data_IF_441988837728
#
_entry.id   IF_441988837728
#
_cell.length_a   1.000
_cell.length_b   1.000
_cell.length_c   1.000
_cell.angle_alpha   90.00
_cell.angle_beta   90.00
_cell.angle_gamma   90.00
#
_symmetry.space_group_name_H-M   'P 1'
#
loop_
_entity.id
_entity.type
_entity.pdbx_description
1 polymer ?
#
# COMPACT_ATOMS: atom_id res chain seq x y z
N UNK A 1 -19.20 10.60 3.53
CA UNK A 1 -19.66 9.86 4.57
C UNK A 1 -21.58 9.15 4.36
N UNK A 2 -21.18 7.89 3.38
CA UNK A 2 -22.60 7.77 2.98
C UNK A 2 -22.87 6.57 4.15
N UNK A 3 -23.93 7.29 4.80
CA UNK A 3 -24.73 6.26 5.59
C UNK A 3 -25.98 5.32 4.91
N UNK A 4 -25.59 4.39 4.49
CA UNK A 4 -26.38 3.57 4.24
C UNK A 4 -27.48 2.89 5.57
N UNK A 5 -28.83 3.47 5.55
CA UNK A 5 -29.65 2.95 6.55
C UNK A 5 -30.19 1.50 5.93
N UNK A 6 -30.03 0.60 6.44
CA UNK A 6 -30.39 -0.92 6.36
C UNK A 6 -31.24 -1.13 7.66
N UNK A 7 -32.37 -1.08 7.51
CA UNK A 7 -33.48 -1.64 8.51
C UNK A 7 -33.31 -3.11 7.70
N UNK A 8 -32.75 -4.05 8.35
CA UNK A 8 -32.83 -5.52 8.84
C UNK A 8 -32.91 -6.10 9.93
N UNK A 9 -33.38 -6.62 10.72
CA UNK A 9 -32.55 -8.19 11.89
C UNK A 9 -33.16 -9.07 11.09
N UNK A 10 -31.32 -9.77 10.88
CA UNK A 10 -31.36 -10.89 10.50
C UNK A 10 -30.62 -11.96 11.46
N UNK A 11 -31.13 -12.76 12.28
CA UNK A 11 -30.45 -13.80 13.55
C UNK A 11 -29.62 -14.48 12.77
N UNK A 12 -28.08 -14.32 12.92
CA UNK A 12 -27.44 -15.44 12.77
C UNK A 12 -26.08 -15.50 12.04
N UNK A 13 -25.48 -15.45 12.97
CA UNK A 13 -23.78 -15.37 13.00
C UNK A 13 -22.95 -15.19 11.62
N UNK A 14 -23.40 -15.29 10.04
CA UNK A 14 -22.91 -14.04 8.74
C UNK A 14 -23.19 -13.09 9.02
N UNK A 15 -22.01 -11.82 9.13
CA UNK A 15 -21.55 -10.57 8.73
C UNK A 15 -22.79 -10.18 7.03
N UNK A 16 -23.39 -9.66 7.20
CA UNK A 16 -24.46 -9.44 6.03
C UNK A 16 -23.71 -8.56 5.11
N UNK A 17 -23.58 -8.61 3.72
CA UNK A 17 -23.26 -8.47 2.40
C UNK A 17 -22.84 -6.81 2.49
N UNK A 18 -23.55 -6.46 2.94
CA UNK A 18 -23.52 -4.52 3.81
C UNK A 18 -22.78 -4.37 4.69
N UNK A 19 -22.66 -4.86 5.41
CA UNK A 19 -21.33 -4.55 6.73
C UNK A 19 -20.44 -5.64 6.25
N UNK A 20 -20.07 -6.14 4.95
CA UNK A 20 -18.70 -6.63 4.62
C UNK A 20 -18.36 -5.13 3.71
N UNK A 21 -19.01 -4.70 2.78
CA UNK A 21 -18.95 -3.70 1.90
C UNK A 21 -18.26 -2.52 2.93
N UNK A 22 -18.78 -2.18 4.28
CA UNK A 22 -18.49 -1.36 5.21
C UNK A 22 -17.16 -1.55 5.53
N UNK A 23 -16.83 -2.55 5.97
CA UNK A 23 -15.37 -3.32 6.59
C UNK A 23 -14.42 -3.85 5.97
N UNK A 24 -15.00 -3.32 4.41
CA UNK A 24 -13.79 -3.22 3.28
C UNK A 24 -13.06 -2.65 3.70
N UNK A 25 -13.69 -1.09 4.25
CA UNK A 25 -12.95 0.76 4.11
C UNK A 25 -11.57 0.20 4.85
N UNK A 26 -11.97 0.01 6.20
CA UNK A 26 -10.33 0.34 7.26
C UNK A 26 -9.30 -0.73 6.46
N UNK A 27 -9.89 -1.72 5.98
CA UNK A 27 -8.51 -2.61 5.63
C UNK A 27 -7.92 -1.53 4.28
N UNK A 28 -8.25 -1.69 3.52
CA UNK A 28 -8.27 -0.91 2.34
C UNK A 28 -7.55 0.52 2.84
N UNK A 29 -7.87 1.16 3.34
CA UNK A 29 -6.98 2.38 4.24
C UNK A 29 -6.60 2.61 4.76
N UNK A 30 -5.94 1.18 5.60
CA UNK A 30 -4.92 0.77 5.82
C UNK A 30 -3.48 0.58 5.39
N UNK A 31 -3.66 -0.03 4.05
CA UNK A 31 -3.01 -0.38 2.92
C UNK A 31 -2.70 1.14 1.32
N UNK A 32 -3.59 1.61 1.86
CA UNK A 32 -3.86 2.77 0.75
C UNK A 32 -3.87 4.37 1.36
N UNK A 33 -4.11 4.54 2.63
CA UNK A 33 -4.02 5.73 2.97
C UNK A 33 -2.58 6.09 3.90
N UNK A 34 -2.63 7.28 3.71
CA UNK A 34 -1.31 7.69 5.26
C UNK A 34 -2.12 9.07 5.70
N UNK A 35 -0.84 9.66 6.10
CA UNK A 35 -0.91 11.00 7.00
C UNK A 35 -0.48 11.50 6.41
N UNK A 36 -0.67 12.63 5.75
CA UNK A 36 0.08 13.94 4.96
C UNK A 36 0.08 15.23 5.99
N UNK A 37 0.63 16.25 5.95
CA UNK A 37 0.40 17.46 6.88
C UNK A 37 -0.20 18.29 6.20
N UNK A 38 -2.01 17.83 5.50
CA UNK A 38 -2.88 18.78 5.25
C UNK A 38 -4.48 17.43 5.83
N UNK A 39 -4.01 16.50 5.80
CA UNK A 39 -5.22 15.35 6.47
C UNK A 39 -4.78 14.09 6.92
N UNK A 40 -4.63 13.53 8.34
CA UNK A 40 -4.44 12.74 8.87
C UNK A 40 -4.94 11.46 8.18
N UNK A 41 -5.87 11.42 7.50
CA UNK A 41 -6.16 9.93 6.67
C UNK A 41 -6.59 10.28 5.07
N UNK A 42 -5.59 10.85 4.56
CA UNK A 42 -5.81 11.12 2.79
C UNK A 42 -5.38 9.72 2.04
N UNK A 43 -6.23 9.58 1.38
CA UNK A 43 -6.27 8.35 0.30
C UNK A 43 -5.05 8.44 -0.79
N UNK A 44 -4.31 7.49 -0.39
CA UNK A 44 -3.29 8.09 -1.56
C UNK A 44 -3.29 6.97 -2.56
N UNK A 45 -4.65 6.38 -3.26
CA UNK A 45 -5.21 5.77 -4.08
C UNK A 45 -6.76 6.24 -4.92
N UNK A 46 -7.27 6.34 -6.12
CA UNK A 46 -8.21 6.60 -5.94
C UNK A 46 -9.29 5.12 -6.22
N UNK A 47 -10.79 4.97 -5.90
CA UNK A 47 -11.28 3.66 -5.90
C UNK A 47 -12.79 4.10 -6.52
N UNK A 48 -13.27 3.33 -7.04
CA UNK A 48 -14.51 3.03 -8.16
C UNK A 48 -15.00 2.09 -7.10
N UNK A 49 -16.19 2.19 -6.71
CA UNK A 49 -16.93 0.92 -5.94
C UNK A 49 -18.25 0.92 -6.25
N UNK A 50 -18.61 -0.55 -7.21
CA UNK A 50 -19.75 -0.73 -7.79
C UNK A 50 -20.20 -1.19 -6.70
N UNK A 51 -22.21 -1.10 -6.50
CA UNK A 51 -22.48 -1.62 -5.55
C UNK A 51 -23.70 -1.92 -6.61
N UNK A 52 -23.91 -3.73 -6.79
CA UNK A 52 -25.05 -4.47 -7.43
C UNK A 52 -26.45 -4.60 -6.76
N UNK A 53 -27.56 -4.37 -7.93
CA UNK A 53 -28.70 -4.38 -7.17
C UNK A 53 -29.36 -5.35 -8.33
N UNK A 54 -29.88 -5.93 -7.43
CA UNK A 54 -31.68 -6.90 -8.26
C UNK A 54 -33.01 -6.49 -7.94
N UNK A 55 -33.80 -6.73 -8.23
CA UNK A 55 -35.31 -6.44 -6.99
C UNK A 55 -35.02 -5.35 -5.94
N UNK A 56 -34.23 -4.61 -6.13
CA UNK A 56 -34.66 -3.68 -5.00
C UNK A 56 -33.47 -4.26 -4.26
N UNK A 57 -33.07 -5.20 -3.37
CA UNK A 57 -31.53 -5.40 -2.86
C UNK A 57 -30.44 -5.84 -3.48
N UNK A 58 -28.98 -5.21 -2.47
CA UNK A 58 -27.68 -4.98 -2.62
C UNK A 58 -27.21 -7.12 -2.80
N UNK A 59 -26.98 -7.37 -4.17
CA UNK A 59 -26.70 -8.67 -4.18
C UNK A 59 -24.82 -8.95 -4.60
N UNK A 60 -24.10 -7.70 -4.39
CA UNK A 60 -22.84 -7.56 -4.65
C UNK A 60 -22.74 -6.74 -4.76
N UNK A 61 -20.79 -6.25 -4.71
CA UNK A 61 -20.13 -5.28 -4.44
C UNK A 61 -18.55 -5.57 -5.49
N UNK A 62 -17.94 -4.41 -5.50
CA UNK A 62 -16.75 -5.00 -6.20
C UNK A 62 -16.16 -3.30 -6.39
N UNK A 63 -14.72 -3.70 -6.10
CA UNK A 63 -13.85 -2.22 -5.84
C UNK A 63 -12.90 -2.48 -7.10
N UNK A 64 -12.64 -1.77 -7.91
CA UNK A 64 -11.08 -0.84 -9.00
C UNK A 64 -10.51 0.20 -8.27
N UNK A 65 -9.19 -0.10 -7.91
CA UNK A 65 -8.01 1.01 -7.47
C UNK A 65 -7.46 0.91 -8.72
N UNK A 66 -7.26 2.86 -8.77
CA UNK A 66 -6.66 3.62 -9.84
C UNK A 66 -5.64 4.47 -8.95
N UNK A 67 -3.99 4.61 -9.80
CA UNK A 67 -2.95 5.50 -9.51
C UNK A 67 -2.34 5.66 -8.10
N UNK A 68 -2.38 3.91 -7.16
CA UNK A 68 -1.85 4.16 -5.66
C UNK A 68 -0.30 4.80 -6.07
N UNK A 69 -0.25 5.83 -5.06
CA UNK A 69 1.08 6.79 -4.98
C UNK A 69 2.24 5.97 -4.62
N UNK A 70 2.99 5.14 -5.27
CA UNK A 70 3.95 4.19 -5.20
C UNK A 70 5.12 4.64 -4.48
N UNK A 71 5.27 5.88 -5.33
CA UNK A 71 6.31 6.67 -4.92
C UNK A 71 7.04 6.79 -3.12
N UNK A 72 5.15 7.25 -2.64
CA UNK A 72 5.63 7.11 -1.21
C UNK A 72 6.22 5.93 -0.36
N UNK A 73 5.98 4.92 -0.87
CA UNK A 73 6.86 3.93 -0.14
C UNK A 73 7.94 3.73 0.18
N UNK A 74 8.87 4.71 -0.50
CA UNK A 74 10.24 5.10 -0.51
C UNK A 74 11.08 6.69 0.23
N UNK A 75 10.05 7.43 -0.64
CA UNK A 75 10.41 8.87 -0.21
C UNK A 75 8.31 9.73 0.06
N UNK A 76 8.71 10.14 1.15
CA UNK A 76 7.47 10.94 1.96
C UNK A 76 8.24 12.33 1.98
N UNK A 77 7.25 13.32 1.63
CA UNK A 77 7.54 14.58 2.55
C UNK A 77 7.45 14.88 3.94
N UNK A 78 8.70 15.96 3.97
CA UNK A 78 8.66 16.35 5.90
C UNK A 78 7.52 16.52 6.43
N UNK A 79 7.02 15.51 7.77
CA UNK A 79 5.65 15.45 8.11
C UNK A 79 4.66 15.01 7.35
N UNK A 80 4.89 13.74 6.30
CA UNK A 80 4.07 12.98 6.18
C UNK A 80 4.49 11.45 6.66
N UNK A 81 3.52 10.70 6.78
CA UNK A 81 3.87 9.33 7.07
C UNK A 81 3.95 8.69 5.78
N UNK A 82 4.42 7.18 5.64
CA UNK A 82 4.19 6.02 4.95
C UNK A 82 2.99 5.58 4.98
N UNK A 83 3.17 4.67 3.84
CA UNK A 83 1.25 3.85 4.75
C UNK A 83 1.18 2.86 5.82
N UNK A 84 -0.08 3.70 6.35
CA UNK A 84 -0.79 3.63 7.85
C UNK A 84 -0.07 2.11 8.33
N UNK A 85 -0.43 0.94 7.81
CA UNK A 85 -0.15 -0.47 7.69
C UNK A 85 1.28 -0.91 8.22
N UNK A 86 2.24 0.21 7.65
CA UNK A 86 3.80 -0.19 8.45
C UNK A 86 3.50 0.33 10.11
N UNK A 87 2.84 1.45 10.65
CA UNK A 87 3.23 1.81 11.47
C UNK A 87 2.12 0.86 12.73
N UNK A 88 0.72 0.61 11.98
CA UNK A 88 -0.13 -0.20 12.27
C UNK A 88 0.12 -1.37 13.19
N UNK A 89 0.91 -2.77 11.96
CA UNK A 89 1.81 -3.54 12.39
C UNK A 89 2.78 -3.56 12.51
N UNK A 90 3.46 -2.45 13.04
CA UNK A 90 4.77 -2.74 14.02
C UNK A 90 3.97 -2.29 15.92
N UNK A 91 3.23 -1.34 15.81
CA UNK A 91 2.54 -1.47 16.62
C UNK A 91 1.37 -2.21 17.61
N UNK A 92 0.96 -2.92 16.60
CA UNK A 92 -0.05 -4.14 17.01
C UNK A 92 0.58 -5.76 16.59
N UNK A 93 1.67 -5.57 16.38
CA UNK A 93 2.33 -7.17 15.90
C UNK A 93 2.15 -7.77 17.49
N UNK A 94 2.16 -9.20 17.30
CA UNK A 94 2.11 -10.50 18.72
C UNK A 94 3.93 -10.34 18.85
N UNK A 95 4.37 -10.74 20.03
CA UNK A 95 5.46 -11.24 20.75
C UNK A 95 5.93 -12.45 19.14
N UNK A 96 5.16 -13.38 18.66
CA UNK A 96 5.06 -14.17 18.01
C UNK A 96 5.55 -13.77 16.76
N UNK A 97 4.86 -12.58 15.99
CA UNK A 97 5.15 -12.36 15.09
C UNK A 97 6.39 -11.47 15.09
N UNK A 98 7.23 -10.48 16.17
CA UNK A 98 7.72 -9.92 15.63
C UNK A 98 9.15 -10.77 15.79
N UNK A 99 8.87 -11.63 16.81
CA UNK A 99 10.20 -12.73 16.75
C UNK A 99 10.40 -13.57 14.71
N UNK A 100 9.21 -14.17 14.61
CA UNK A 100 9.16 -14.72 13.00
C UNK A 100 9.64 -13.85 12.26
N UNK A 101 9.15 -12.42 12.08
CA UNK A 101 9.10 -11.77 11.00
C UNK A 101 10.49 -10.89 11.18
N UNK A 102 10.84 -11.33 12.22
CA UNK A 102 12.18 -10.68 12.84
C UNK A 102 12.26 -8.57 13.19
N UNK A 103 10.94 -8.20 13.46
CA UNK A 103 10.64 -6.93 13.44
C UNK A 103 11.36 -6.04 14.75
N UNK A 104 11.77 -5.10 13.72
CA UNK A 104 12.91 -4.40 14.34
C UNK A 104 11.98 -2.57 15.19
N UNK A 105 12.58 -2.23 16.25
CA UNK A 105 11.81 -1.10 16.33
C UNK A 105 11.63 -0.14 14.95
N UNK A 106 10.42 1.30 14.88
CA UNK A 106 9.84 1.91 13.76
C UNK A 106 10.61 2.68 13.44
N UNK A 107 12.12 3.22 14.55
CA UNK A 107 13.59 3.88 14.05
C UNK A 107 14.00 3.33 13.38
N UNK A 108 14.29 1.94 13.55
CA UNK A 108 15.39 1.13 12.87
C UNK A 108 15.09 1.33 11.35
N UNK A 109 13.81 1.73 10.84
CA UNK A 109 13.37 1.20 9.06
C UNK A 109 13.79 3.14 8.56
N UNK A 110 14.59 2.80 7.65
CA UNK A 110 14.53 4.45 6.61
C UNK A 110 13.51 4.35 5.99
N UNK A 111 12.58 3.65 5.26
CA UNK A 111 11.57 3.70 4.57
C UNK A 111 10.24 4.54 5.48
N UNK A 112 10.43 4.44 6.68
CA UNK A 112 9.43 4.90 7.59
C UNK A 112 9.61 6.28 8.61
N UNK A 113 10.38 7.27 7.82
CA UNK A 113 10.10 8.52 7.86
C UNK A 113 10.81 9.21 9.31
N UNK A 114 11.18 10.22 9.72
CA UNK A 114 11.15 10.59 10.75
C UNK A 114 9.99 10.80 11.57
N UNK A 115 9.37 9.43 12.19
CA UNK A 115 8.59 9.29 13.13
C UNK A 115 8.07 10.04 14.40
N UNK A 116 8.15 11.36 14.04
CA UNK A 116 8.19 12.56 15.15
C UNK A 116 6.67 12.47 15.93
N UNK A 117 5.86 12.10 14.97
CA UNK A 117 4.57 12.19 15.42
C UNK A 117 3.61 11.36 14.90
N UNK A 118 3.42 10.63 16.26
CA UNK A 118 2.35 9.77 16.35
C UNK A 118 0.96 10.62 16.57
N UNK A 119 1.34 12.04 16.35
CA UNK A 119 0.86 12.97 16.66
C UNK A 119 -0.45 13.63 15.59
N UNK A 120 -1.91 13.16 15.60
CA UNK A 120 -2.80 14.29 14.38
C UNK A 120 -2.96 15.27 15.04
N UNK A 121 -2.79 16.89 14.70
CA UNK A 121 -3.57 17.56 14.55
C UNK A 121 -5.21 17.44 14.27
N UNK A 122 -6.27 17.80 14.93
CA UNK A 122 -7.87 18.03 14.94
C UNK A 122 -7.86 18.94 13.84
N UNK A 123 -9.14 19.50 13.89
CA UNK A 123 -9.58 20.50 13.33
C UNK A 123 -9.55 21.25 14.19
N UNK A 124 -9.94 21.06 15.44
CA UNK A 124 -9.72 22.09 16.44
C UNK A 124 -8.12 22.80 16.84
N UNK A 125 -6.63 21.64 15.99
CA UNK A 125 -5.45 22.33 16.97
C UNK A 125 -5.38 21.71 17.67
N UNK A 126 -5.99 20.01 18.31
CA UNK A 126 -5.73 19.37 19.62
C UNK A 126 -5.11 18.59 19.07
N UNK A 127 -3.93 18.30 19.54
CA UNK A 127 -3.28 16.46 19.07
C UNK A 127 -3.82 15.50 19.81
N UNK A 128 -4.41 14.88 18.85
CA UNK A 128 -4.77 13.59 19.06
C UNK A 128 -4.05 12.56 18.92
N UNK A 129 -3.36 11.67 19.68
CA UNK A 129 -2.78 10.24 19.30
C UNK A 129 -3.76 9.51 18.74
N UNK A 130 -3.14 9.04 18.04
CA UNK A 130 -3.75 7.82 17.02
C UNK A 130 -2.84 6.59 17.47
N UNK A 131 -3.48 5.55 18.25
CA UNK A 131 -3.05 4.73 18.29
C UNK A 131 -3.35 3.30 17.41
N UNK A 132 -2.10 3.59 16.47
CA UNK A 132 -1.84 2.53 15.68
C UNK A 132 -1.83 1.28 16.13
N UNK A 133 -1.42 0.72 17.39
CA UNK A 133 -2.35 -0.88 18.16
C UNK A 133 -4.02 -1.21 18.23
N UNK A 134 -4.45 0.24 18.41
CA UNK A 134 -5.92 -0.02 18.07
C UNK A 134 -6.59 -0.34 16.55
N UNK A 135 -5.94 0.23 15.55
CA UNK A 135 -6.12 0.51 14.42
C UNK A 135 -6.08 -0.49 13.64
N UNK A 136 -4.55 -1.51 14.27
CA UNK A 136 -4.17 -3.30 13.81
C UNK A 136 -5.48 -3.70 14.73
N UNK A 137 -5.84 -3.17 15.38
CA UNK A 137 -7.04 -4.48 15.94
C UNK A 137 -8.11 -4.33 15.23
N UNK A 138 -8.05 -3.13 14.73
CA UNK A 138 -9.39 -2.63 14.12
C UNK A 138 -9.01 -3.53 12.77
N UNK A 139 -7.97 -3.45 11.89
CA UNK A 139 -7.95 -4.21 10.71
C UNK A 139 -7.86 -5.61 11.01
N UNK A 140 -7.29 -6.10 11.80
CA UNK A 140 -7.39 -7.86 11.94
C UNK A 140 -8.56 -8.23 12.08
N UNK A 141 -9.73 -7.39 12.63
CA UNK A 141 -11.33 -7.68 13.34
C UNK A 141 -11.72 -7.37 11.58
N UNK A 142 -11.26 -6.72 10.71
CA UNK A 142 -12.15 -6.17 9.40
C UNK A 142 -11.88 -7.35 8.76
N UNK A 143 -10.44 -7.89 8.53
CA UNK A 143 -10.49 -9.09 7.95
C UNK A 143 -10.95 -10.38 7.78
N UNK A 144 -11.18 -10.64 9.34
CA UNK A 144 -11.70 -11.67 9.67
C UNK A 144 -13.39 -11.13 9.21
N UNK A 145 -13.79 -9.92 9.41
CA UNK A 145 -15.20 -9.79 8.62
C UNK A 145 -15.72 -10.24 7.64
N UNK A 146 -14.19 -10.08 6.54
CA UNK A 146 -14.01 -9.95 5.28
C UNK A 146 -13.76 -11.52 4.55
N UNK A 147 -13.69 -12.65 5.54
CA UNK A 147 -13.75 -13.47 5.21
C UNK A 147 -11.75 -13.91 4.94
N UNK A 148 -11.24 -13.16 5.62
CA UNK A 148 -9.31 -13.30 4.93
C UNK A 148 -9.38 -14.24 6.59
N UNK A 149 -8.73 -14.76 5.19
CA UNK A 149 -8.12 -16.62 6.18
C UNK A 149 -6.65 -16.14 7.42
N UNK A 150 -5.86 -16.73 8.07
CA UNK A 150 -5.20 -16.42 9.12
C UNK A 150 -3.84 -16.60 8.16
N UNK A 151 -3.84 -17.64 7.17
CA UNK A 151 -2.66 -17.74 6.21
C UNK A 151 -2.80 -16.60 5.33
N UNK A 152 -3.67 -16.18 4.90
CA UNK A 152 -3.76 -15.13 3.75
C UNK A 152 -2.76 -13.84 4.70
N UNK A 153 -3.46 -14.02 6.42
CA UNK A 153 -3.06 -12.51 6.84
C UNK A 153 -1.72 -12.44 7.03
N UNK A 154 -1.31 -13.64 7.78
CA UNK A 154 0.22 -14.33 7.60
C UNK A 154 0.73 -13.63 6.07
N UNK A 155 0.70 -14.37 5.59
CA UNK A 155 1.27 -14.28 4.23
C UNK A 155 1.37 -12.27 3.53
N UNK A 156 0.27 -11.84 4.10
CA UNK A 156 0.64 -10.35 4.01
C UNK A 156 1.53 -9.78 5.00
N UNK A 157 1.83 -9.91 6.63
CA UNK A 157 2.45 -9.65 7.45
C UNK A 157 3.73 -9.74 6.98
N UNK A 158 4.04 -10.62 6.39
CA UNK A 158 5.49 -11.29 5.88
C UNK A 158 6.05 -10.40 4.95
N UNK A 159 4.74 -9.96 3.88
CA UNK A 159 5.09 -9.36 2.97
C UNK A 159 5.37 -7.73 3.19
N UNK A 160 4.36 -7.16 3.99
CA UNK A 160 5.01 -5.46 5.02
C UNK A 160 6.03 -6.15 5.24
N UNK A 161 6.52 -7.16 6.01
CA UNK A 161 7.83 -7.12 6.74
C UNK A 161 8.90 -7.05 5.65
N UNK A 162 9.00 -7.71 4.48
CA UNK A 162 9.53 -7.91 3.68
C UNK A 162 10.15 -6.74 2.83
N UNK A 163 9.13 -5.65 2.91
CA UNK A 163 8.99 -4.66 2.12
C UNK A 163 10.00 -3.59 3.21
N UNK A 164 9.19 -3.50 4.50
CA UNK A 164 10.31 -2.64 5.13
C UNK A 164 11.66 -2.81 5.60
N UNK A 165 12.16 -4.15 5.38
CA UNK A 165 13.60 -5.14 5.32
C UNK A 165 14.67 -4.63 4.05
N UNK A 166 13.77 -4.81 2.76
CA UNK A 166 14.32 -4.44 1.42
C UNK A 166 14.58 -2.70 1.29
N UNK A 167 13.41 -1.85 1.60
CA UNK A 167 13.86 -0.02 2.26
C UNK A 167 14.74 -0.02 2.75
N UNK A 168 15.96 -0.91 3.86
CA UNK A 168 16.36 -0.68 4.92
C UNK A 168 18.01 -0.82 3.89
N UNK A 169 18.09 -1.89 3.50
CA UNK A 169 19.18 -2.16 2.43
C UNK A 169 20.12 -1.26 2.02
N UNK A 170 21.47 -0.86 2.46
CA UNK A 170 22.37 0.65 2.00
C UNK A 170 23.26 -0.50 1.40
N UNK A 171 23.93 0.63 0.58
CA UNK A 171 24.82 0.22 -0.53
C UNK A 171 26.23 0.95 -0.17
N UNK A 172 27.71 0.54 -0.34
CA UNK A 172 29.12 1.47 -0.50
C UNK A 172 29.54 0.85 -1.66
N UNK A 173 30.57 1.50 -1.94
CA UNK A 173 31.52 1.71 -2.99
C UNK A 173 32.52 0.50 -2.20
N UNK A 174 32.82 -0.42 -3.29
CA UNK A 174 34.31 -1.16 -3.34
C UNK A 174 35.28 -0.58 -3.51
N UNK A 175 36.73 -0.33 -2.60
CA UNK A 175 37.54 0.50 -3.40
C UNK A 175 38.74 -0.53 -4.24
N UNK A 176 38.25 -0.52 -5.74
CA UNK A 176 38.97 -1.16 -6.57
C UNK A 176 40.11 -0.10 -6.86
N UNK A 177 41.21 -0.82 -6.16
CA UNK A 177 42.51 -0.45 -6.53
C UNK A 177 43.25 -0.66 -8.13
N UNK A 178 42.72 -0.81 -8.65
CA UNK A 178 43.01 -1.46 -10.08
C UNK A 178 41.79 -1.37 -11.46
N UNK A 179 40.62 -1.47 -11.21
CA UNK A 179 39.44 -1.63 -12.10
C UNK A 179 39.00 -0.48 -12.46
N UNK A 180 38.54 -0.42 -13.80
CA UNK A 180 37.47 1.13 -14.63
C UNK A 180 36.56 0.99 -14.13
N UNK A 181 35.86 0.38 -12.84
CA UNK A 181 34.19 0.76 -12.70
C UNK A 181 34.17 0.21 -11.02
N UNK A 182 33.17 1.28 -10.31
CA UNK A 182 33.46 0.63 -8.97
C UNK A 182 32.44 -0.31 -9.45
N UNK A 183 32.59 -1.42 -7.99
CA UNK A 183 31.66 -2.27 -7.64
C UNK A 183 31.33 -1.83 -6.55
N UNK A 184 29.62 -2.41 -6.69
CA UNK A 184 28.61 -1.73 -5.28
C UNK A 184 28.68 -2.87 -4.49
N UNK A 185 28.56 -3.40 -3.64
CA UNK A 185 28.19 -4.01 -2.15
C UNK A 185 27.24 -3.68 -1.22
N UNK A 186 26.36 -4.72 -0.87
CA UNK A 186 25.70 -4.23 0.49
C UNK A 186 26.16 -4.13 1.87
N UNK A 187 25.93 -2.79 2.63
CA UNK A 187 26.82 -2.81 3.40
C UNK A 187 26.52 -2.97 4.67
N UNK A 188 25.11 -3.69 4.63
CA UNK A 188 24.43 -4.18 5.36
C UNK A 188 23.63 -5.73 5.47
N UNK A 189 24.57 -6.96 5.27
CA UNK A 189 23.81 -7.62 4.91
C UNK A 189 22.83 -8.48 5.57
N UNK A 190 22.80 -8.09 7.03
CA UNK A 190 21.34 -8.73 7.61
C UNK A 190 20.04 -8.04 7.89
N UNK A 191 19.88 -6.83 6.60
CA UNK A 191 19.00 -6.53 5.96
C UNK A 191 18.46 -7.53 4.82
N UNK A 192 19.43 -7.83 4.18
CA UNK A 192 19.36 -8.37 2.54
C UNK A 192 18.73 -9.87 3.10
N UNK A 193 19.50 -10.38 3.88
CA UNK A 193 19.31 -12.19 4.50
C UNK A 193 18.27 -11.92 5.01
N UNK A 194 17.60 -10.77 5.90
CA UNK A 194 16.01 -11.07 6.63
C UNK A 194 15.28 -10.91 4.93
N UNK A 195 15.04 -9.81 4.56
CA UNK A 195 14.42 -9.28 3.48
C UNK A 195 14.44 -10.86 2.36
N UNK A 196 15.49 -11.52 2.00
CA UNK A 196 15.44 -12.98 1.14
C UNK A 196 15.00 -13.76 1.85
N UNK A 197 14.89 -13.92 3.15
CA UNK A 197 14.33 -14.82 4.35
C UNK A 197 12.78 -15.03 3.85
N UNK A 198 12.19 -13.65 4.30
CA UNK A 198 10.82 -13.11 4.41
C UNK A 198 10.20 -13.28 2.94
N UNK A 199 11.04 -12.95 1.99
CA UNK A 199 10.79 -13.63 0.75
C UNK A 199 10.32 -15.10 0.48
N UNK A 200 10.76 -15.72 0.93
CA UNK A 200 11.74 -16.95 0.12
C UNK A 200 12.59 -17.29 -0.64
N UNK A 201 13.72 -16.20 -0.58
CA UNK A 201 14.83 -16.15 -1.68
C UNK A 201 16.00 -17.00 -1.18
N UNK A 202 16.65 -17.30 -2.16
CA UNK A 202 18.19 -17.25 -1.85
C UNK A 202 18.76 -15.88 -1.60
N UNK A 203 19.25 -15.99 -0.20
CA UNK A 203 19.89 -14.23 -0.19
C UNK A 203 21.33 -14.01 -1.05
N UNK A 204 21.92 -14.84 -1.42
CA UNK A 204 22.99 -14.39 -2.42
C UNK A 204 22.60 -14.43 -3.75
N UNK A 205 21.36 -14.73 -4.27
CA UNK A 205 20.60 -14.40 -5.47
C UNK A 205 20.15 -12.44 -5.26
N UNK A 206 19.53 -12.76 -4.09
CA UNK A 206 18.93 -11.86 -3.77
C UNK A 206 19.73 -10.32 -4.23
N UNK A 207 20.98 -10.85 -3.28
CA UNK A 207 21.84 -9.53 -2.87
C UNK A 207 22.23 -9.38 -4.82
N UNK A 208 23.09 -10.75 -5.32
CA UNK A 208 23.79 -10.42 -6.64
C UNK A 208 22.81 -9.29 -7.35
N UNK A 209 21.50 -9.95 -7.51
CA UNK A 209 20.33 -9.38 -8.17
C UNK A 209 20.39 -7.81 -7.83
N UNK A 210 20.34 -7.44 -6.46
CA UNK A 210 20.15 -5.98 -6.31
C UNK A 210 21.00 -5.22 -6.62
N UNK A 211 22.67 -5.80 -6.74
CA UNK A 211 23.50 -5.35 -7.45
C UNK A 211 24.53 -5.35 -9.07
N UNK A 212 23.57 -5.78 -9.66
CA UNK A 212 24.28 -6.60 -11.04
C UNK A 212 22.92 -6.34 -11.83
N UNK A 213 23.39 -6.20 -12.97
CA UNK A 213 22.88 -6.04 -14.35
C UNK A 213 22.48 -6.68 -15.90
N UNK A 214 21.86 -7.74 -16.00
CA UNK A 214 22.56 -8.71 -17.51
C UNK A 214 21.90 -7.68 -18.84
N UNK A 215 23.11 -8.10 -19.37
CA UNK A 215 22.92 -7.32 -21.10
C UNK A 215 23.28 -8.17 -21.87
N UNK A 216 21.99 -8.74 -22.56
CA UNK A 216 22.25 -9.24 -24.10
C UNK A 216 23.21 -8.45 -24.95
N UNK A 217 23.82 -8.79 -25.52
CA UNK A 217 24.40 -8.38 -26.67
C UNK A 217 24.30 -9.08 -27.68
N UNK A 218 23.98 -9.49 -28.47
CA UNK A 218 24.25 -10.56 -29.50
C UNK A 218 23.77 -12.08 -28.80
N UNK A 219 24.34 -13.06 -29.06
CA UNK A 219 24.44 -14.12 -28.38
C UNK A 219 24.48 -14.50 -27.06
N UNK A 220 25.62 -13.39 -26.46
CA UNK A 220 25.93 -13.32 -24.96
C UNK A 220 25.50 -12.52 -23.91
N UNK A 221 25.28 -13.14 -22.40
CA UNK A 221 24.79 -12.35 -21.52
C UNK A 221 26.03 -11.52 -21.20
N UNK A 222 26.00 -10.42 -20.85
CA UNK A 222 27.19 -9.25 -19.92
C UNK A 222 26.79 -8.78 -19.23
N UNK A 223 27.33 -9.59 -17.68
CA UNK A 223 26.78 -8.88 -16.89
C UNK A 223 27.38 -7.50 -16.11
N UNK A 224 27.27 -6.36 -15.45
CA UNK A 224 27.78 -5.45 -15.10
C UNK A 224 27.37 -5.10 -13.65
N UNK A 225 27.69 -4.51 -12.90
CA UNK A 225 27.83 -4.06 -11.41
C UNK A 225 27.08 -2.72 -12.02
N UNK A 226 26.16 -2.50 -10.65
CA UNK A 226 25.36 -1.28 -10.43
C UNK A 226 26.19 -0.04 -10.33
N UNK A 227 26.09 0.93 -10.34
CA UNK A 227 26.30 2.39 -9.48
C UNK A 227 25.63 2.21 -8.05
N UNK A 228 26.55 3.19 -7.36
CA UNK A 228 25.47 3.48 -5.85
C UNK A 228 23.63 3.57 -6.12
N UNK A 229 23.58 4.71 -7.15
CA UNK A 229 22.24 5.10 -7.56
C UNK A 229 21.62 4.19 -8.10
N UNK A 230 22.13 3.34 -8.78
CA UNK A 230 21.36 2.37 -9.48
C UNK A 230 20.98 1.31 -9.08
N UNK A 231 21.42 1.10 -7.90
CA UNK A 231 21.37 0.16 -6.98
C UNK A 231 20.24 0.27 -5.67
N UNK A 232 20.33 1.49 -5.49
CA UNK A 232 18.98 2.30 -4.65
C UNK A 232 18.03 2.03 -5.60
N UNK A 233 18.09 2.66 -6.78
CA UNK A 233 17.06 2.90 -7.60
C UNK A 233 16.20 1.37 -7.87
N UNK A 234 17.41 0.58 -8.34
CA UNK A 234 16.70 -0.73 -8.13
C UNK A 234 16.28 -1.56 -7.26
N UNK A 235 16.48 -1.22 -6.21
CA UNK A 235 16.12 -1.86 -4.95
C UNK A 235 14.56 -1.07 -4.71
N UNK A 236 14.44 0.47 -4.92
CA UNK A 236 13.64 1.21 -4.47
C UNK A 236 12.43 0.48 -5.62
N UNK A 237 12.60 0.38 -6.70
CA UNK A 237 11.39 -0.01 -8.02
C UNK A 237 11.30 -1.58 -7.15
N UNK A 238 12.15 -2.96 -6.68
CA UNK A 238 11.08 -3.90 -6.47
C UNK A 238 10.53 -3.38 -5.25
N UNK A 239 10.43 -2.80 -4.15
CA UNK A 239 10.29 -2.61 -2.82
C UNK A 239 9.02 -1.92 -3.25
N UNK A 240 8.78 -1.01 -4.75
CA UNK A 240 7.38 -0.16 -5.06
C UNK A 240 6.26 -2.03 -5.37
N UNK A 241 7.09 -2.04 -6.68
CA UNK A 241 6.72 -3.68 -7.32
C UNK A 241 6.24 -4.54 -6.10
N UNK A 242 6.75 -4.83 -5.25
CA UNK A 242 6.17 -5.94 -4.25
C UNK A 242 4.78 -5.25 -3.62
N UNK A 243 4.79 -3.86 -2.94
CA UNK A 243 3.91 -3.31 -2.56
C UNK A 243 2.43 -3.21 -3.22
N UNK A 244 2.80 -2.68 -4.51
CA UNK A 244 1.62 -2.58 -5.88
C UNK A 244 1.49 -4.30 -6.07
N UNK A 245 1.72 -4.73 -5.96
CA UNK A 245 1.14 -6.00 -6.31
C UNK A 245 0.08 -6.58 -5.15
N UNK A 246 0.63 -6.54 -3.78
CA UNK A 246 0.56 -7.03 -2.47
C UNK A 246 -1.07 -6.35 -2.62
N UNK A 247 -1.16 -5.00 -2.57
CA UNK A 247 -1.90 -4.15 -3.19
C UNK A 247 -3.27 -4.65 -3.85
N UNK A 248 -2.63 -5.17 -5.09
CA UNK A 248 -3.85 -5.32 -5.70
C UNK A 248 -4.04 -7.03 -5.62
N UNK A 249 -3.66 -7.29 -5.05
CA UNK A 249 -3.69 -9.01 -4.55
C UNK A 249 -5.04 -8.53 -3.53
N UNK A 250 -4.92 -7.90 -2.67
CA UNK A 250 -5.82 -7.69 -1.75
C UNK A 250 -7.24 -6.70 -2.21
N UNK A 251 -6.63 -5.92 -3.34
CA UNK A 251 -8.28 -5.45 -4.30
C UNK A 251 -9.08 -6.96 -4.56
N UNK A 252 -7.89 -7.44 -5.33
CA UNK A 252 -8.89 -8.99 -5.84
C UNK A 252 -9.22 -9.77 -5.04
N UNK A 253 -9.07 -9.94 -3.93
CA UNK A 253 -9.01 -10.55 -3.12
C UNK A 253 -10.42 -10.63 -2.18
N UNK A 254 -10.79 -9.34 -2.01
CA UNK A 254 -11.64 -8.57 -1.59
C UNK A 254 -13.37 -8.93 -2.63
N UNK A 255 -12.65 -8.12 -3.86
CA UNK A 255 -13.39 -8.59 -4.42
C UNK A 255 -14.02 -9.98 -4.78
N UNK A 256 -13.31 -10.94 -4.56
CA UNK A 256 -14.24 -12.61 -4.79
C UNK A 256 -14.73 -12.54 -3.59
N UNK A 257 -14.70 -12.03 -2.13
CA UNK A 257 -15.47 -12.12 -1.63
C UNK A 257 -16.93 -10.98 -1.42
N UNK A 258 -16.84 -10.04 -2.00
CA UNK A 258 -17.93 -8.84 -2.25
C UNK A 258 -19.08 -9.51 -3.39
N UNK A 259 -18.13 -10.25 -4.52
CA UNK A 259 -19.17 -10.51 -5.64
C UNK A 259 -19.66 -11.90 -5.35
N UNK A 260 -21.00 -11.63 -5.22
CA UNK A 260 -21.72 -12.82 -4.67
C UNK A 260 -22.61 -13.38 -5.89
N UNK A 261 -23.15 -12.72 -7.06
CA UNK A 261 -23.81 -12.91 -8.48
C UNK A 261 -23.50 -13.48 -9.26
N UNK A 262 -22.62 -13.82 -8.93
CA UNK A 262 -21.70 -14.69 -10.57
C UNK A 262 -21.62 -14.22 -11.81
N UNK A 263 -22.65 -13.51 -12.32
CA UNK A 263 -23.22 -12.57 -13.61
C UNK A 263 -23.45 -11.48 -13.46
N UNK A 264 -22.41 -9.79 -13.44
CA UNK A 264 -22.83 -8.65 -13.87
C UNK A 264 -23.60 -8.39 -14.99
N UNK A 265 -23.84 -8.98 -16.00
CA UNK A 265 -23.82 -8.95 -17.02
C UNK A 265 -25.43 -7.87 -17.25
N UNK A 266 -26.29 -8.54 -16.11
CA UNK A 266 -28.23 -8.35 -15.92
C UNK A 266 -28.34 -7.33 -14.76
N UNK A 267 -27.28 -6.72 -13.85
CA UNK A 267 -27.18 -6.19 -12.64
C UNK A 267 -27.07 -4.69 -12.82
N UNK A 268 -28.18 -3.99 -12.23
CA UNK A 268 -28.34 -2.50 -11.91
C UNK A 268 -26.78 -2.57 -11.13
N UNK A 269 -26.65 -1.71 -11.25
CA UNK A 269 -25.59 -0.78 -10.25
C UNK A 269 -25.45 0.98 -9.94
N UNK A 270 -25.00 1.12 -8.79
CA UNK A 270 -24.57 2.16 -8.04
C UNK A 270 -22.93 2.39 -8.17
N UNK A 271 -22.25 3.52 -9.06
CA UNK A 271 -20.97 3.78 -8.70
C UNK A 271 -20.57 4.85 -7.92
N UNK A 272 -19.86 4.49 -7.01
CA UNK A 272 -18.97 5.48 -5.98
C UNK A 272 -18.18 5.78 -6.59
N UNK A 273 -17.21 6.86 -7.06
CA UNK A 273 -16.36 7.28 -7.42
C UNK A 273 -15.64 8.39 -6.14
N UNK A 274 -14.15 7.59 -5.58
CA UNK A 274 -13.48 8.04 -4.77
C UNK A 274 -12.04 8.57 -5.33
N UNK A 275 -11.55 9.67 -5.46
CA UNK A 275 -10.33 10.16 -5.78
C UNK A 275 -10.09 11.10 -5.48
N UNK A 276 -8.58 11.38 -5.51
CA UNK A 276 -7.85 12.46 -4.79
C UNK A 276 -8.16 13.86 -5.35
N UNK A 277 -8.42 14.66 -4.16
CA UNK A 277 -8.59 15.89 -4.88
C UNK A 277 -7.68 16.95 -5.36
N UNK A 278 -7.51 17.86 -5.87
CA UNK A 278 -6.63 18.55 -6.92
C UNK A 278 -5.62 19.07 -5.45
N UNK A 279 -4.04 18.61 -6.17
CA UNK A 279 -2.73 18.66 -5.05
C UNK A 279 -2.23 19.71 -5.53
N UNK A 280 -1.97 20.53 -4.32
CA UNK A 280 -0.43 21.83 -4.97
C UNK A 280 0.55 21.82 -3.62
N UNK A 281 1.73 21.48 -3.59
CA UNK A 281 2.43 21.26 -2.51
C UNK A 281 3.62 21.92 -3.06
N UNK A 282 5.15 22.34 -2.20
CA UNK A 282 6.03 23.28 -2.74
C UNK A 282 6.88 22.69 -3.94
N UNK A 283 6.77 20.90 -3.61
CA UNK A 283 7.40 20.48 -4.93
C UNK A 283 6.65 19.32 -5.06
N UNK A 284 5.99 19.27 -6.89
CA UNK A 284 5.48 18.78 -6.80
C UNK A 284 5.95 17.53 -8.05
N UNK A 285 5.30 16.37 -8.06
CA UNK A 285 6.20 15.37 -8.75
C UNK A 285 5.01 15.08 -10.43
N UNK A 286 5.69 13.88 -11.17
CA UNK A 286 4.56 13.65 -11.78
C UNK A 286 3.72 12.82 -11.51
N UNK A 287 3.51 12.31 -9.86
CA UNK A 287 1.79 11.83 -9.29
C UNK A 287 0.87 12.81 -9.53
N UNK A 288 1.33 13.94 -9.06
CA UNK A 288 0.14 15.43 -9.01
C UNK A 288 -0.03 15.89 -10.25
N UNK A 289 0.97 15.80 -11.08
CA UNK A 289 0.76 16.18 -12.67
C UNK A 289 -0.57 15.06 -12.62
N UNK A 290 -0.59 13.77 -13.01
CA UNK A 290 -1.48 12.66 -13.15
C UNK A 290 -2.80 13.08 -12.31
N UNK A 291 -2.55 13.07 -10.83
CA UNK A 291 -3.85 13.46 -9.86
C UNK A 291 -4.48 14.67 -10.18
N UNK A 292 -3.99 15.79 -10.47
CA UNK A 292 -4.57 16.96 -11.08
C UNK A 292 -4.92 17.18 -12.66
N UNK A 293 -4.53 16.42 -13.73
CA UNK A 293 -5.06 16.15 -14.75
C UNK A 293 -6.47 15.28 -14.57
N UNK A 294 -6.68 14.29 -14.06
CA UNK A 294 -7.99 13.56 -13.98
C UNK A 294 -8.60 13.99 -12.79
N UNK A 295 -8.79 14.96 -12.16
CA UNK A 295 -9.90 16.23 -11.47
C UNK A 295 -10.28 16.81 -12.73
N UNK A 296 -9.51 17.80 -13.56
CA UNK A 296 -9.37 18.88 -14.66
C UNK A 296 -10.50 17.97 -15.19
N UNK A 297 -10.22 16.81 -15.31
CA UNK A 297 -10.98 16.12 -17.16
C UNK A 297 -12.39 15.54 -16.31
N UNK A 298 -12.77 15.57 -15.19
CA UNK A 298 -13.53 14.85 -14.36
C UNK A 298 -14.41 16.06 -14.05
N UNK A 299 -13.69 17.62 -13.50
CA UNK A 299 -14.69 18.87 -13.19
C UNK A 299 -15.11 18.92 -14.66
N UNK A 300 -14.42 19.18 -16.09
CA UNK A 300 -14.97 19.51 -16.96
C UNK A 300 -16.00 18.05 -17.67
N UNK A 301 -16.21 17.22 -17.26
CA UNK A 301 -17.76 16.51 -17.33
C UNK A 301 -18.40 16.83 -16.66
N UNK A 302 -18.62 17.17 -15.32
CA UNK A 302 -19.23 17.54 -14.19
C UNK A 302 -20.09 19.14 -14.97
N UNK A 303 -19.42 19.95 -15.52
CA UNK A 303 -19.46 20.80 -15.77
C UNK A 303 -20.43 20.99 -17.09
N UNK A 304 -20.09 19.90 -18.13
CA UNK A 304 -20.78 19.50 -19.70
C UNK A 304 -21.93 19.21 -18.78
N UNK A 305 -22.44 18.32 -18.09
CA UNK A 305 -23.22 17.04 -18.17
C UNK A 305 -24.19 17.68 -17.26
N UNK A 306 -23.73 18.11 -16.20
CA UNK A 306 -24.19 18.63 -14.99
C UNK A 306 -25.16 19.95 -14.99
N UNK A 307 -24.06 20.87 -15.43
CA UNK A 307 -24.40 22.67 -15.66
C UNK A 307 -24.65 22.46 -16.55
N UNK A 308 -24.19 22.68 -18.09
CA UNK A 308 -24.64 22.71 -18.89
C UNK A 308 -26.13 22.08 -19.69
N UNK A 309 -26.53 21.95 -18.88
CA UNK A 309 -28.11 20.56 -19.23
C UNK A 309 -28.97 21.11 -18.70
#
# INVERSE_FOLDING_TARGET
MLCICVGAEVSGHMVGLEQRILDCNPFLEAFGNAKTSRNDNSSRFGKFVKILYRNGGIVGAGVEDFLLEKARITLQAKGDRNFHIFYFFLAGATDAERQEFELAPASEYAILCDQASNVILDVDGVSVKVNDKEEMDLVRKTMVNVDITPEIQHDLWRCVSAVMALGNIRYSELDNSGGNSPKVEVSNPEWCDRAAKLLQLDSEKLNYALRTFDRKVLKNTVTSFLTLTQAANSRDALVKNIYERMFQYIIRMMNAKLNTSGDESNDAFVGLLDIFGFEIFVKNSFEQLCINFANEVLQKYFNEYIIQK
#
